data_IF_284555240982
#
_entry.id   IF_284555240982
#
_cell.length_a   1.000
_cell.length_b   1.000
_cell.length_c   1.000
_cell.angle_alpha   90.00
_cell.angle_beta   90.00
_cell.angle_gamma   90.00
#
_symmetry.space_group_name_H-M   'P 1'
#
loop_
_entity.id
_entity.type
_entity.pdbx_description
1 polymer ?
#
# COMPACT_ATOMS: atom_id res chain seq x y z
N UNK A 1 -18.29 7.30 -8.88
CA UNK A 1 -17.36 7.24 -9.15
C UNK A 1 -16.84 6.99 -7.31
N UNK A 2 -17.94 6.00 -6.93
CA UNK A 2 -18.27 5.60 -5.05
C UNK A 2 -17.79 4.33 -4.87
N UNK A 3 -17.24 3.53 -5.39
CA UNK A 3 -17.11 1.67 -5.11
C UNK A 3 -15.72 1.71 -4.69
N UNK A 4 -15.00 2.30 -4.91
CA UNK A 4 -13.88 2.08 -4.36
C UNK A 4 -13.53 1.47 -2.43
N UNK A 5 -14.03 2.66 -2.07
CA UNK A 5 -14.31 2.39 -0.27
C UNK A 5 -14.90 0.85 0.18
N UNK A 6 -15.79 0.56 -0.28
CA UNK A 6 -16.33 -0.82 -0.19
C UNK A 6 -15.34 -1.84 -0.27
N UNK A 7 -14.82 -2.02 -1.65
CA UNK A 7 -13.45 -2.86 -1.57
C UNK A 7 -12.59 -2.35 -0.78
N UNK A 8 -11.98 -1.71 -0.49
CA UNK A 8 -10.65 -1.52 0.52
C UNK A 8 -10.86 -1.75 1.85
N UNK A 9 -12.68 -1.21 2.20
CA UNK A 9 -12.67 -1.62 3.61
C UNK A 9 -12.71 -2.92 4.16
N UNK A 10 -13.59 -4.05 3.02
CA UNK A 10 -13.80 -5.71 2.68
C UNK A 10 -11.90 -5.98 2.74
N UNK A 11 -10.98 -5.15 2.13
CA UNK A 11 -9.94 -6.21 2.11
C UNK A 11 -9.01 -5.52 3.65
N UNK A 12 -9.62 -4.70 3.91
CA UNK A 12 -9.66 -4.32 5.16
C UNK A 12 -9.62 -5.24 6.57
N UNK A 13 -10.76 -5.72 6.44
CA UNK A 13 -11.99 -6.09 7.35
C UNK A 13 -10.80 -7.17 8.64
N UNK A 14 -10.69 -8.22 7.80
CA UNK A 14 -9.70 -9.34 8.31
C UNK A 14 -8.41 -8.56 8.88
N UNK A 15 -7.31 -8.03 8.54
CA UNK A 15 -6.07 -7.25 9.59
C UNK A 15 -6.65 -6.08 10.31
N UNK A 16 -7.57 -5.89 10.42
CA UNK A 16 -8.23 -4.81 11.56
C UNK A 16 -9.05 -5.71 12.52
N UNK A 17 -9.91 -7.07 12.38
CA UNK A 17 -9.90 -7.81 13.43
C UNK A 17 -8.66 -8.20 14.28
N UNK A 18 -7.60 -8.75 13.54
CA UNK A 18 -6.51 -9.38 14.04
C UNK A 18 -6.21 -8.34 14.82
N UNK A 19 -5.89 -7.05 14.26
CA UNK A 19 -4.87 -6.14 14.75
C UNK A 19 -6.26 -5.98 16.18
N UNK A 20 -6.97 -5.63 16.03
CA UNK A 20 -8.30 -5.45 17.40
C UNK A 20 -7.84 -6.07 18.27
N UNK A 21 -8.06 -7.64 17.89
CA UNK A 21 -7.80 -9.18 19.20
C UNK A 21 -6.18 -8.73 20.04
N UNK A 22 -5.10 -8.34 18.48
CA UNK A 22 -3.39 -7.95 18.90
C UNK A 22 -3.80 -7.02 20.49
N UNK A 23 -4.44 -5.70 19.88
CA UNK A 23 -4.46 -4.92 21.03
C UNK A 23 -5.40 -5.12 22.34
N UNK A 24 -6.05 -5.79 22.23
CA UNK A 24 -6.94 -6.16 23.55
C UNK A 24 -6.16 -7.04 24.25
N UNK A 25 -5.48 -7.82 23.58
CA UNK A 25 -4.72 -9.06 24.22
C UNK A 25 -3.05 -8.44 25.10
N UNK A 26 -3.06 -7.78 24.36
CA UNK A 26 -2.05 -6.72 24.74
C UNK A 26 -1.98 -5.78 25.70
N UNK A 27 -2.81 -5.00 25.65
CA UNK A 27 -3.48 -4.08 26.45
C UNK A 27 -3.74 -4.64 27.92
N UNK A 28 -4.76 -6.01 27.94
CA UNK A 28 -5.12 -6.71 29.25
C UNK A 28 -3.73 -7.25 29.92
N UNK A 29 -2.48 -7.52 28.84
CA UNK A 29 -1.12 -8.26 29.40
C UNK A 29 -0.57 -6.75 30.07
N UNK A 30 -0.53 -5.88 29.19
CA UNK A 30 0.41 -4.54 29.67
C UNK A 30 -0.60 -3.41 29.31
N UNK A 31 -1.23 -2.57 30.16
CA UNK A 31 -2.43 -1.75 30.69
C UNK A 31 -1.28 -0.27 30.42
N UNK A 32 -2.17 0.13 29.51
CA UNK A 32 -1.78 1.75 28.41
C UNK A 32 -1.01 1.22 27.67
N UNK A 33 -0.71 0.21 26.61
CA UNK A 33 -0.26 -0.11 25.49
C UNK A 33 -0.71 0.54 24.18
N UNK A 34 -2.17 0.71 24.43
CA UNK A 34 -3.05 1.44 23.53
C UNK A 34 -3.06 2.59 23.15
N UNK A 35 -2.57 3.14 24.21
CA UNK A 35 -2.06 4.54 24.42
C UNK A 35 -0.93 4.86 24.32
N UNK A 36 0.15 4.12 24.53
CA UNK A 36 1.49 4.11 23.93
C UNK A 36 1.38 4.19 22.21
N UNK A 37 0.75 3.04 21.68
CA UNK A 37 0.60 2.66 20.60
C UNK A 37 -0.08 3.93 19.89
N UNK A 38 -1.16 4.36 20.08
CA UNK A 38 -1.85 5.65 19.51
C UNK A 38 -0.47 7.09 19.86
N UNK A 39 -0.76 7.07 20.69
CA UNK A 39 0.56 8.59 20.82
C UNK A 39 1.95 8.10 19.90
N UNK A 40 2.06 7.12 19.74
CA UNK A 40 3.60 6.46 18.55
C UNK A 40 3.28 6.67 17.54
N UNK A 41 1.85 6.15 17.07
CA UNK A 41 0.96 6.27 15.82
C UNK A 41 0.62 7.80 15.45
N UNK A 42 0.46 8.67 16.35
CA UNK A 42 0.02 10.00 16.37
C UNK A 42 1.80 11.05 15.76
N UNK A 43 2.22 10.73 17.14
CA UNK A 43 3.78 11.46 16.83
C UNK A 43 4.61 10.67 15.43
N UNK A 44 4.57 9.69 14.71
CA UNK A 44 5.17 9.21 13.33
C UNK A 44 4.48 9.78 12.56
N UNK A 45 3.17 10.18 12.62
CA UNK A 45 2.24 10.66 11.39
C UNK A 45 2.55 12.35 11.80
N UNK A 46 2.89 13.04 12.78
CA UNK A 46 2.94 14.22 12.80
C UNK A 46 4.41 14.45 12.17
N UNK A 47 5.78 13.40 12.32
CA UNK A 47 6.58 13.50 12.10
C UNK A 47 6.93 13.37 10.47
N UNK A 48 6.36 12.66 9.89
CA UNK A 48 6.30 12.47 8.41
C UNK A 48 5.38 13.16 7.88
N UNK A 49 4.62 14.65 8.37
CA UNK A 49 4.10 15.66 8.25
C UNK A 49 5.24 16.72 8.23
N UNK A 50 6.10 16.77 9.19
CA UNK A 50 7.05 17.76 8.91
C UNK A 50 8.63 17.66 8.47
N UNK A 51 8.75 16.22 8.39
CA UNK A 51 9.91 15.87 7.46
C UNK A 51 9.85 15.56 5.82
N UNK A 52 8.46 16.16 5.22
CA UNK A 52 7.78 15.86 4.26
C UNK A 52 7.90 14.03 3.68
N UNK A 53 7.35 14.23 3.27
CA UNK A 53 7.02 12.60 2.55
C UNK A 53 8.37 12.17 2.10
N UNK A 54 9.52 12.65 1.98
CA UNK A 54 11.24 12.75 1.65
C UNK A 54 11.73 11.46 2.53
N UNK A 55 11.39 10.02 2.86
CA UNK A 55 11.72 9.35 3.82
C UNK A 55 12.69 8.64 2.53
N UNK A 56 13.95 9.35 2.67
CA UNK A 56 15.21 9.10 1.31
C UNK A 56 14.97 9.75 0.08
N UNK A 57 14.17 11.18 0.38
CA UNK A 57 14.14 11.71 -1.27
C UNK A 57 14.40 12.84 -1.34
N UNK A 58 14.98 13.48 -2.25
CA UNK A 58 15.58 14.68 -2.23
C UNK A 58 14.47 16.12 -3.46
N UNK A 59 14.36 17.31 -3.05
CA UNK A 59 13.54 18.17 -4.01
C UNK A 59 14.74 17.56 -5.80
N UNK A 60 13.58 17.61 -6.54
CA UNK A 60 14.31 17.45 -7.87
C UNK A 60 15.23 18.84 -8.24
N UNK A 61 16.24 19.28 -9.16
CA UNK A 61 17.24 20.21 -9.55
C UNK A 61 16.20 20.99 -10.09
N UNK A 62 16.39 21.96 -10.90
CA UNK A 62 15.29 22.48 -11.81
C UNK A 62 15.75 22.18 -13.48
N UNK A 63 16.85 21.37 -13.46
CA UNK A 63 16.85 20.58 -14.56
C UNK A 63 16.12 19.17 -14.55
N UNK A 64 16.19 18.82 -13.77
CA UNK A 64 15.13 17.76 -13.30
C UNK A 64 13.81 17.75 -13.42
N UNK A 65 13.66 19.53 -13.08
CA UNK A 65 12.03 19.34 -13.32
C UNK A 65 11.80 19.66 -14.43
N UNK A 66 12.77 20.71 -15.03
CA UNK A 66 12.23 20.91 -16.91
C UNK A 66 11.94 19.44 -17.38
N UNK A 67 12.70 18.58 -17.35
CA UNK A 67 12.92 17.09 -18.13
C UNK A 67 11.24 16.62 -16.99
N UNK A 68 10.77 16.71 -16.08
CA UNK A 68 9.50 16.29 -15.21
C UNK A 68 8.11 16.87 -15.91
N UNK A 69 8.13 17.92 -16.52
CA UNK A 69 7.48 19.25 -16.29
C UNK A 69 6.64 18.84 -17.67
N UNK A 70 7.65 18.53 -18.94
CA UNK A 70 6.73 17.70 -19.98
C UNK A 70 5.82 16.19 -19.89
N UNK A 71 5.94 15.67 -18.92
CA UNK A 71 5.07 14.59 -19.06
C UNK A 71 4.27 15.06 -17.81
N UNK A 72 3.84 16.19 -16.84
CA UNK A 72 3.06 16.55 -16.13
C UNK A 72 2.43 17.62 -16.81
N UNK A 73 2.75 18.22 -18.01
CA UNK A 73 1.42 18.81 -18.84
C UNK A 73 0.66 17.87 -19.57
N UNK A 74 1.33 16.78 -19.66
CA UNK A 74 0.40 15.92 -20.50
C UNK A 74 -0.79 14.91 -19.63
N UNK A 75 -0.86 14.99 -18.09
CA UNK A 75 -1.54 14.78 -17.62
C UNK A 75 -3.26 15.57 -17.18
N UNK A 76 -4.36 15.19 -17.57
CA UNK A 76 -5.13 16.34 -17.45
C UNK A 76 -5.47 16.99 -15.49
N UNK A 77 -5.04 15.88 -14.99
CA UNK A 77 -5.30 16.34 -13.67
C UNK A 77 -4.10 16.86 -12.87
N UNK A 78 -3.26 17.34 -13.56
CA UNK A 78 -2.17 17.90 -12.73
C UNK A 78 -2.14 19.70 -14.13
N UNK A 79 -2.68 19.64 -15.24
CA UNK A 79 -2.92 20.44 -16.10
C UNK A 79 -3.76 21.76 -14.98
N UNK A 80 -2.84 22.92 -14.98
CA UNK A 80 -3.68 24.04 -14.75
C UNK A 80 -3.68 24.50 -13.22
N UNK A 81 -3.25 22.96 -12.31
CA UNK A 81 -3.11 23.41 -10.98
C UNK A 81 -1.66 23.81 -10.49
N UNK A 82 -0.77 24.89 -10.17
CA UNK A 82 0.33 25.24 -10.05
C UNK A 82 0.94 24.07 -9.59
N UNK A 83 2.11 24.37 -10.48
CA UNK A 83 3.16 23.37 -10.91
C UNK A 83 3.60 22.19 -9.50
N UNK A 84 3.58 21.09 -9.70
CA UNK A 84 3.48 19.90 -8.90
C UNK A 84 5.42 20.09 -8.25
N UNK A 85 5.12 19.88 -7.08
CA UNK A 85 6.59 19.41 -6.08
C UNK A 85 7.38 18.03 -6.49
N UNK A 86 8.74 18.39 -7.28
CA UNK A 86 9.07 16.90 -7.62
C UNK A 86 10.14 16.84 -6.73
N UNK A 87 9.83 15.43 -6.48
CA UNK A 87 10.85 14.92 -5.70
C UNK A 87 11.63 13.64 -5.79
N UNK A 88 13.16 13.17 -5.98
CA UNK A 88 13.74 12.62 -6.33
C UNK A 88 13.88 10.67 -5.13
N UNK A 89 13.75 9.83 -5.47
CA UNK A 89 13.74 9.03 -4.75
C UNK A 89 14.91 7.75 -4.84
N UNK A 90 16.23 7.53 -4.17
CA UNK A 90 17.06 6.90 -4.31
C UNK A 90 16.59 5.43 -3.94
N UNK A 91 15.44 4.82 -5.01
CA UNK A 91 15.05 3.63 -4.71
C UNK A 91 14.56 2.90 -6.17
N UNK A 92 14.69 1.78 -6.16
CA UNK A 92 14.39 0.69 -7.71
C UNK A 92 13.10 -0.02 -7.42
N UNK A 93 12.92 0.46 -6.08
CA UNK A 93 10.88 0.20 -6.08
C UNK A 93 9.75 1.00 -6.46
N UNK A 94 9.07 0.58 -7.93
CA UNK A 94 8.00 1.81 -8.36
C UNK A 94 8.72 3.02 -9.22
N UNK A 95 8.01 3.07 -9.87
CA UNK A 95 8.76 3.94 -10.95
C UNK A 95 8.04 5.69 -10.34
N UNK A 96 7.21 5.47 -9.78
CA UNK A 96 6.59 6.79 -9.41
C UNK A 96 5.23 6.74 -8.33
N UNK A 97 5.58 7.54 -7.65
CA UNK A 97 3.46 7.64 -6.63
C UNK A 97 3.41 9.26 -6.64
N UNK A 98 2.26 9.20 -5.88
CA UNK A 98 2.01 10.82 -5.77
C UNK A 98 1.17 10.71 -4.08
N UNK A 99 1.97 10.86 -3.03
CA UNK A 99 1.21 11.25 -2.13
C UNK A 99 0.30 12.03 -1.67
N UNK A 100 0.57 13.45 -2.34
CA UNK A 100 -0.54 14.44 -2.43
C UNK A 100 -0.62 14.86 -3.61
N UNK A 101 -1.82 16.05 -3.57
CA UNK A 101 -1.82 16.59 -4.96
C UNK A 101 -0.97 17.13 -5.86
N UNK A 102 -0.02 17.77 -4.76
CA UNK A 102 0.88 19.26 -5.22
C UNK A 102 2.52 18.00 -4.86
N UNK A 103 2.53 16.53 -4.81
CA UNK A 103 3.94 16.04 -4.23
C UNK A 103 3.89 15.00 -5.28
N UNK A 104 4.60 15.00 -6.33
CA UNK A 104 5.05 13.55 -7.01
C UNK A 104 6.54 13.53 -6.67
N UNK A 105 6.80 12.35 -6.45
CA UNK A 105 7.87 11.53 -6.22
C UNK A 105 8.27 10.21 -7.30
N UNK A 106 9.36 10.94 -7.61
CA UNK A 106 9.80 10.03 -8.68
C UNK A 106 11.26 9.41 -8.41
N UNK A 107 11.68 7.78 -9.33
CA UNK A 107 13.10 7.70 -8.76
C UNK A 107 13.93 7.71 -9.37
N UNK A 108 15.23 7.82 -8.95
CA UNK A 108 16.29 8.33 -9.74
C UNK A 108 16.34 7.51 -11.17
N UNK A 109 16.35 6.04 -11.25
CA UNK A 109 16.36 5.26 -12.39
C UNK A 109 15.39 5.98 -13.19
N UNK A 110 13.88 6.07 -13.08
CA UNK A 110 13.41 6.73 -14.38
C UNK A 110 13.92 8.08 -14.59
N UNK A 111 14.56 9.12 -13.83
CA UNK A 111 14.97 10.13 -14.35
C UNK A 111 16.03 9.91 -15.24
N UNK A 112 16.83 9.32 -14.84
CA UNK A 112 18.56 8.56 -15.83
C UNK A 112 17.58 7.81 -17.09
N UNK A 113 16.38 6.70 -16.89
CA UNK A 113 15.93 6.64 -18.24
C UNK A 113 15.07 7.60 -19.19
N UNK A 114 14.60 8.44 -18.69
CA UNK A 114 14.07 9.48 -19.70
C UNK A 114 15.17 10.76 -20.14
N UNK A 115 16.45 10.96 -19.18
CA UNK A 115 17.76 11.31 -19.96
C UNK A 115 17.96 10.78 -20.95
N UNK A 116 18.02 9.36 -20.67
CA UNK A 116 18.91 8.57 -21.93
C UNK A 116 18.11 8.04 -22.78
N UNK A 117 16.66 8.84 -23.20
CA UNK A 117 15.67 8.68 -23.71
C UNK A 117 15.44 7.24 -23.82
N UNK A 118 15.29 5.84 -22.85
CA UNK A 118 14.90 4.67 -22.96
C UNK A 118 13.71 4.75 -22.38
N UNK A 119 13.12 5.82 -21.82
CA UNK A 119 11.80 5.74 -21.56
C UNK A 119 10.96 6.52 -22.54
N UNK A 120 9.69 6.85 -22.89
CA UNK A 120 9.51 7.98 -23.79
C UNK A 120 8.67 8.69 -22.56
N UNK A 121 8.12 10.38 -22.46
CA UNK A 121 8.03 10.75 -21.84
C UNK A 121 6.35 10.79 -22.04
N UNK A 122 5.87 10.09 -22.65
CA UNK A 122 4.14 9.49 -23.07
C UNK A 122 4.02 8.50 -21.63
N UNK A 123 4.71 7.72 -22.22
CA UNK A 123 4.72 6.48 -21.59
C UNK A 123 4.91 6.85 -19.40
N UNK A 124 6.11 7.44 -19.38
CA UNK A 124 5.81 8.49 -17.86
C UNK A 124 4.72 9.67 -18.06
N UNK A 125 4.04 9.79 -18.82
CA UNK A 125 2.50 10.81 -18.62
C UNK A 125 1.92 9.53 -18.10
N UNK A 126 1.79 8.19 -18.82
CA UNK A 126 1.02 7.52 -18.64
C UNK A 126 0.39 6.78 -17.18
N UNK A 127 1.79 6.62 -16.44
CA UNK A 127 2.46 6.31 -15.45
C UNK A 127 2.11 6.99 -14.54
N UNK A 128 1.89 8.24 -14.84
CA UNK A 128 2.05 9.54 -13.67
C UNK A 128 0.12 9.38 -13.95
N UNK A 129 -0.65 9.22 -14.70
CA UNK A 129 -1.79 9.39 -14.53
C UNK A 129 -2.39 8.63 -13.73
N UNK A 130 -1.90 6.99 -13.88
CA UNK A 130 -2.43 5.97 -13.29
C UNK A 130 -2.03 6.43 -11.86
N UNK A 131 -1.04 6.69 -11.22
CA UNK A 131 -0.43 7.11 -9.82
C UNK A 131 -1.42 8.60 -9.36
N UNK A 132 -2.21 9.20 -10.47
CA UNK A 132 -3.10 10.03 -10.30
C UNK A 132 -4.53 10.29 -9.65
N UNK A 133 -4.74 8.77 -10.59
CA UNK A 133 -6.20 8.25 -10.55
C UNK A 133 -5.92 7.34 -9.01
N UNK A 134 -5.37 7.09 -8.58
CA UNK A 134 -4.82 6.57 -7.11
C UNK A 134 -4.88 7.75 -5.97
N UNK A 135 -4.72 8.92 -6.36
CA UNK A 135 -4.98 10.02 -5.33
C UNK A 135 -6.25 9.95 -4.01
N UNK A 136 -7.38 9.33 -4.74
CA UNK A 136 -8.50 9.43 -4.04
C UNK A 136 -8.19 8.24 -2.72
N UNK A 137 -7.41 7.45 -3.14
CA UNK A 137 -7.23 6.54 -2.00
C UNK A 137 -5.83 7.22 -1.20
N UNK A 138 -4.69 7.34 -1.59
CA UNK A 138 -3.70 7.79 -0.55
C UNK A 138 -3.96 8.92 -0.44
N UNK A 139 -4.58 10.08 -0.82
CA UNK A 139 -5.02 11.36 0.50
C UNK A 139 -6.40 10.89 1.67
N UNK A 140 -7.15 9.65 1.53
CA UNK A 140 -8.11 9.20 1.90
C UNK A 140 -7.52 9.61 3.47
N UNK A 141 -8.04 10.19 4.31
CA UNK A 141 -7.99 10.55 5.81
C UNK A 141 -8.51 8.57 6.24
N UNK A 142 -9.17 7.90 5.56
CA UNK A 142 -9.93 6.95 5.89
C UNK A 142 -9.24 5.64 5.81
N UNK A 143 -8.01 5.69 4.76
CA UNK A 143 -6.90 4.45 4.42
C UNK A 143 -5.52 5.32 5.38
N UNK A 144 -5.38 6.35 5.99
CA UNK A 144 -4.27 6.35 6.72
C UNK A 144 -5.04 5.92 8.40
N UNK A 145 -6.16 5.78 8.55
CA UNK A 145 -6.80 5.92 10.12
C UNK A 145 -6.28 4.12 9.71
N UNK A 146 -7.24 3.55 8.91
CA UNK A 146 -7.25 1.78 8.86
C UNK A 146 -5.38 1.40 8.47
N UNK A 147 -4.80 2.04 7.76
CA UNK A 147 -3.13 1.39 7.48
C UNK A 147 -2.64 1.41 9.15
N UNK A 148 -2.86 2.50 9.87
CA UNK A 148 -2.40 2.61 11.54
C UNK A 148 -3.38 1.48 12.45
N UNK A 149 -4.48 1.40 12.15
CA UNK A 149 -4.75 0.43 13.13
C UNK A 149 -4.74 -0.76 12.44
N UNK A 150 -4.42 -1.35 11.09
CA UNK A 150 -3.81 -2.42 11.16
C UNK A 150 -2.39 -2.90 11.07
N UNK A 151 -1.66 -1.63 11.60
CA UNK A 151 -0.20 -2.07 11.55
C UNK A 151 0.18 -2.94 12.44
N UNK A 152 -0.38 -3.80 13.59
CA UNK A 152 -0.26 -4.45 14.25
C UNK A 152 -0.78 -6.24 13.31
N UNK A 153 -0.89 -6.44 12.48
CA UNK A 153 -1.50 -7.43 11.65
C UNK A 153 -0.77 -7.46 10.69
N UNK A 154 -0.20 -6.14 10.14
CA UNK A 154 1.15 -6.35 9.25
C UNK A 154 2.65 -6.63 9.62
N UNK A 155 2.67 -5.78 11.02
CA UNK A 155 4.32 -6.54 11.35
C UNK A 155 3.81 -7.67 11.76
N UNK A 156 3.06 -8.90 12.74
CA UNK A 156 3.19 -10.12 12.40
C UNK A 156 3.07 -10.64 11.02
N UNK A 157 1.76 -10.12 10.34
CA UNK A 157 2.45 -10.98 8.57
C UNK A 157 3.85 -10.53 8.13
N UNK A 158 4.29 -9.75 8.01
CA UNK A 158 5.88 -9.27 7.73
C UNK A 158 6.55 -10.14 8.20
N UNK A 159 6.85 -11.19 9.58
CA UNK A 159 7.54 -11.38 10.19
C UNK A 159 7.38 -13.05 9.64
N UNK A 160 5.86 -13.61 8.83
CA UNK A 160 5.72 -14.66 8.45
C UNK A 160 6.78 -14.39 6.57
N UNK A 161 7.58 -15.62 6.42
CA UNK A 161 8.14 -15.90 5.37
C UNK A 161 7.37 -15.97 3.91
N UNK A 162 7.20 -14.92 3.17
CA UNK A 162 6.58 -15.19 2.13
C UNK A 162 6.51 -16.81 1.16
N UNK A 163 7.59 -17.49 1.56
CA UNK A 163 7.42 -18.64 1.01
C UNK A 163 6.01 -19.38 1.85
N UNK A 164 6.06 -19.05 3.25
CA UNK A 164 4.66 -19.72 3.61
C UNK A 164 3.73 -19.21 3.30
N UNK A 165 3.20 -17.89 2.82
CA UNK A 165 2.05 -17.66 2.22
C UNK A 165 1.27 -18.12 0.81
N UNK A 166 2.20 -19.39 -0.08
CA UNK A 166 1.06 -20.27 -0.90
C UNK A 166 -0.46 -20.76 -0.68
N UNK A 167 -0.71 -20.26 -1.17
CA UNK A 167 -2.52 -20.93 -0.71
C UNK A 167 -2.18 -22.58 -0.94
N UNK A 168 -1.75 -23.08 -1.72
CA UNK A 168 -1.32 -24.67 -1.52
C UNK A 168 -0.32 -25.47 -0.73
N UNK A 169 0.42 -24.58 0.29
CA UNK A 169 1.50 -24.66 0.97
C UNK A 169 0.28 -25.77 2.12
N UNK A 170 1.04 -26.81 2.83
CA UNK A 170 0.30 -27.73 3.82
C UNK A 170 0.37 -27.03 5.08
N UNK A 171 0.92 -26.11 4.94
CA UNK A 171 1.18 -25.08 7.09
C UNK A 171 0.26 -24.57 7.37
N UNK A 172 -0.63 -23.65 6.23
CA UNK A 172 -2.01 -23.32 7.08
C UNK A 172 -3.08 -24.16 7.02
N UNK A 173 -3.52 -25.46 6.40
CA UNK A 173 -3.95 -26.51 6.63
C UNK A 173 -3.96 -27.18 8.12
N UNK A 174 -2.28 -27.37 8.49
CA UNK A 174 -2.31 -27.81 10.06
C UNK A 174 -2.11 -26.75 11.03
N UNK A 175 -2.36 -25.33 10.84
CA UNK A 175 -2.09 -24.17 11.34
C UNK A 175 -3.87 -23.80 11.84
N UNK A 176 -4.46 -24.46 11.15
CA UNK A 176 -5.87 -24.25 11.41
C UNK A 176 -6.07 -25.41 12.14
N UNK A 177 -5.90 -27.34 11.98
CA UNK A 177 -6.13 -27.78 12.64
C UNK A 177 -5.85 -27.34 14.07
N UNK A 178 -4.16 -27.22 14.39
CA UNK A 178 -3.62 -26.71 15.60
C UNK A 178 -4.57 -25.75 16.38
N UNK A 179 -4.71 -24.96 15.76
CA UNK A 179 -5.61 -23.42 15.98
C UNK A 179 -6.90 -24.26 16.96
N UNK A 180 -7.61 -25.31 16.20
CA UNK A 180 -8.76 -25.91 16.48
C UNK A 180 -8.91 -26.62 17.55
N UNK A 181 -7.86 -27.30 17.84
CA UNK A 181 -7.61 -28.29 19.03
C UNK A 181 -7.10 -26.92 20.39
N UNK A 182 -6.41 -26.15 19.96
CA UNK A 182 -5.89 -24.83 21.46
C UNK A 182 -7.21 -24.45 21.21
N UNK A 183 -8.24 -24.05 20.53
CA UNK A 183 -9.28 -23.42 20.57
C UNK A 183 -10.28 -24.49 21.47
N UNK A 184 -10.33 -25.36 21.62
CA UNK A 184 -11.22 -26.32 22.34
C UNK A 184 -10.62 -26.41 23.72
N UNK A 185 -9.24 -26.49 23.98
CA UNK A 185 -8.44 -26.42 24.89
C UNK A 185 -8.92 -25.23 25.51
N UNK A 186 -8.63 -24.24 25.43
CA UNK A 186 -8.42 -23.25 25.93
C UNK A 186 -9.80 -22.89 26.56
N UNK A 187 -10.89 -23.09 25.53
CA UNK A 187 -12.57 -22.59 26.09
C UNK A 187 -12.75 -23.88 27.15
N UNK A 188 -12.28 -24.77 27.14
CA UNK A 188 -12.42 -25.72 28.30
C UNK A 188 -11.96 -25.21 29.43
N UNK A 189 -10.92 -24.35 29.81
CA UNK A 189 -10.01 -23.64 30.78
C UNK A 189 -10.32 -22.26 30.77
N UNK A 190 -11.53 -21.75 30.30
CA UNK A 190 -12.28 -20.94 30.80
C UNK A 190 -12.03 -19.56 29.89
N UNK A 191 -10.33 -19.65 29.26
CA UNK A 191 -9.71 -18.76 28.45
C UNK A 191 -10.22 -18.18 27.27
N UNK A 192 -11.08 -18.12 27.00
CA UNK A 192 -11.91 -17.38 25.61
C UNK A 192 -11.46 -15.79 25.44
N UNK A 193 -10.78 -15.70 25.66
CA UNK A 193 -9.87 -14.60 24.98
C UNK A 193 -8.96 -15.40 24.10
N UNK A 194 -7.96 -15.83 24.68
CA UNK A 194 -6.97 -17.14 24.11
C UNK A 194 -7.53 -17.94 22.88
N UNK A 195 -8.41 -18.67 23.16
CA UNK A 195 -9.25 -19.30 22.17
C UNK A 195 -9.80 -18.32 20.88
N UNK A 196 -10.75 -17.03 21.70
CA UNK A 196 -10.67 -16.19 20.07
C UNK A 196 -9.18 -15.67 19.27
N UNK A 197 -8.68 -15.77 20.05
CA UNK A 197 -7.01 -14.97 19.42
C UNK A 197 -6.46 -16.08 18.42
N UNK A 198 -6.50 -17.47 18.62
CA UNK A 198 -6.26 -18.70 17.99
C UNK A 198 -7.33 -18.95 16.71
N UNK A 199 -8.67 -18.45 16.99
CA UNK A 199 -9.37 -18.90 15.58
C UNK A 199 -9.05 -17.63 14.63
N UNK A 200 -8.63 -16.26 15.45
CA UNK A 200 -8.13 -15.42 14.03
C UNK A 200 -7.47 -15.07 13.86
N UNK A 201 -6.47 -15.60 14.20
CA UNK A 201 -5.06 -15.71 13.44
C UNK A 201 -4.80 -16.65 11.77
N UNK A 202 -5.29 -17.53 12.31
CA UNK A 202 -5.26 -18.42 10.87
C UNK A 202 -6.55 -18.38 10.36
N UNK A 203 -7.63 -18.07 10.33
CA UNK A 203 -8.36 -17.37 9.40
C UNK A 203 -7.97 -16.38 8.89
N UNK A 204 -7.23 -15.13 9.52
CA UNK A 204 -6.61 -14.22 8.77
C UNK A 204 -5.11 -14.41 7.73
N UNK A 205 -4.93 -15.70 8.12
CA UNK A 205 -3.53 -15.95 7.29
C UNK A 205 -3.81 -16.31 5.42
N UNK A 206 -4.79 -17.16 6.36
CA UNK A 206 -6.35 -17.75 4.74
C UNK A 206 -6.27 -16.74 4.11
N UNK A 207 -7.18 -15.62 4.67
CA UNK A 207 -8.16 -14.84 3.98
C UNK A 207 -7.29 -13.73 3.54
N UNK A 208 -6.35 -13.33 4.64
CA UNK A 208 -5.63 -11.79 4.25
C UNK A 208 -5.09 -12.02 3.00
N UNK A 209 -4.26 -12.79 2.01
CA UNK A 209 -3.75 -12.91 0.61
C UNK A 209 -5.08 -13.01 -0.59
N UNK A 210 -5.98 -13.16 -0.02
CA UNK A 210 -7.05 -13.14 -1.40
C UNK A 210 -7.40 -11.58 -1.53
N UNK A 211 -8.10 -11.20 0.27
CA UNK A 211 -8.72 -9.59 0.12
C UNK A 211 -7.45 -9.24 -0.38
N UNK A 212 -6.01 -8.90 -0.17
CA UNK A 212 -5.10 -8.06 -0.62
C UNK A 212 -4.98 -8.44 -2.24
N UNK A 213 -4.94 -9.50 -2.65
CA UNK A 213 -5.07 -9.55 -4.17
C UNK A 213 -6.04 -8.71 -4.82
N UNK A 214 -7.77 -8.99 -4.26
CA UNK A 214 -8.82 -8.14 -4.70
C UNK A 214 -8.31 -6.96 -4.70
N UNK A 215 -7.78 -6.45 -3.53
CA UNK A 215 -7.56 -5.21 -3.51
C UNK A 215 -6.47 -4.26 -4.23
N UNK A 216 -5.21 -4.95 -4.96
CA UNK A 216 -3.93 -4.59 -5.41
C UNK A 216 -4.79 -4.14 -7.43
N UNK A 217 -5.41 -5.21 -7.50
CA UNK A 217 -6.81 -5.57 -9.31
C UNK A 217 -6.97 -3.73 -8.55
N UNK A 218 -7.70 -3.87 -7.62
CA UNK A 218 -8.73 -2.61 -7.41
C UNK A 218 -8.06 -1.35 -7.89
N UNK A 219 -6.73 -1.24 -7.26
CA UNK A 219 -5.65 -0.18 -7.45
C UNK A 219 -5.12 -0.27 -8.49
N UNK A 220 -4.66 -1.27 -9.58
CA UNK A 220 -4.62 -1.41 -10.48
C UNK A 220 -5.80 -0.92 -12.05
N UNK A 221 -6.90 -1.37 -11.80
CA UNK A 221 -8.16 -0.89 -12.34
C UNK A 221 -8.01 0.70 -11.90
N UNK A 222 -8.54 1.29 -11.01
CA UNK A 222 -8.43 2.94 -10.66
C UNK A 222 -7.19 3.49 -11.23
N UNK A 223 -5.84 2.48 -11.53
CA UNK A 223 -4.79 3.40 -12.41
C UNK A 223 -5.15 3.53 -14.26
N UNK A 224 -6.01 2.44 -14.45
CA UNK A 224 -5.94 2.23 -15.89
C UNK A 224 -6.83 2.81 -16.63
N UNK A 225 -8.16 2.74 -15.55
CA UNK A 225 -8.87 4.04 -15.93
C UNK A 225 -8.42 5.36 -15.93
N UNK A 226 -7.77 5.71 -14.73
CA UNK A 226 -7.21 7.20 -14.88
C UNK A 226 -6.08 7.57 -16.15
N UNK A 227 -5.34 6.75 -16.52
CA UNK A 227 -4.62 6.96 -17.53
C UNK A 227 -5.58 6.54 -19.00
N UNK A 228 -6.76 5.87 -19.49
CA UNK A 228 -7.59 5.50 -20.46
C UNK A 228 -8.20 7.13 -20.34
N UNK A 229 -8.99 7.43 -19.24
CA UNK A 229 -8.91 9.16 -19.31
C UNK A 229 -8.47 10.29 -19.50
N UNK A 230 -6.97 10.04 -19.43
CA UNK A 230 -6.09 10.91 -20.01
C UNK A 230 -5.68 10.95 -21.51
N UNK A 231 -6.42 9.89 -22.21
CA UNK A 231 -6.09 9.41 -23.99
C UNK A 231 -4.80 8.54 -23.68
N UNK A 232 -4.24 7.91 -22.31
CA UNK A 232 -2.82 7.66 -22.96
C UNK A 232 -2.86 6.10 -22.53
N UNK A 233 -3.70 5.49 -23.17
CA UNK A 233 -4.23 4.02 -23.19
C UNK A 233 -3.02 3.09 -24.07
N UNK A 234 -2.95 3.55 -25.27
CA UNK A 234 -1.60 3.26 -25.79
C UNK A 234 -0.34 3.42 -25.43
N UNK A 235 -0.37 3.97 -24.75
CA UNK A 235 1.40 4.45 -24.23
C UNK A 235 1.40 3.42 -23.37
N UNK A 236 0.68 2.76 -22.80
CA UNK A 236 0.38 1.56 -21.71
C UNK A 236 0.35 0.34 -22.30
N UNK A 237 -0.52 0.11 -23.37
CA UNK A 237 -0.36 -1.50 -23.85
C UNK A 237 0.98 -2.46 -24.74
N UNK A 238 1.89 -1.24 -24.81
CA UNK A 238 3.30 -2.13 -24.86
C UNK A 238 3.85 -2.37 -23.31
N UNK A 239 3.33 -1.69 -22.39
CA UNK A 239 4.09 -2.28 -21.02
C UNK A 239 3.93 -3.52 -20.69
N UNK A 240 3.10 -4.23 -20.70
CA UNK A 240 3.01 -5.48 -20.42
C UNK A 240 3.50 -6.65 -20.87
N UNK A 241 3.94 -6.28 -22.31
CA UNK A 241 5.03 -7.34 -23.02
C UNK A 241 6.41 -7.50 -22.31
N UNK A 242 6.98 -6.28 -21.31
CA UNK A 242 8.49 -7.18 -20.76
C UNK A 242 8.55 -7.01 -19.42
N UNK A 243 7.64 -7.21 -18.76
CA UNK A 243 8.01 -7.41 -17.50
C UNK A 243 8.46 -9.44 -16.72
N UNK A 244 9.01 -10.03 -18.15
CA UNK A 244 9.31 -11.30 -17.27
C UNK A 244 10.48 -11.37 -18.79
N UNK A 245 11.83 -10.37 -18.52
CA UNK A 245 13.11 -11.53 -18.99
C UNK A 245 13.32 -12.65 -18.07
N UNK A 246 12.64 -13.62 -18.01
CA UNK A 246 13.38 -14.37 -17.67
C UNK A 246 14.41 -15.13 -18.21
N UNK A 247 15.86 -14.99 -17.83
CA UNK A 247 17.24 -15.57 -18.38
C UNK A 247 18.73 -14.24 -18.12
#
# INVERSE_FOLDING_TARGET
MTGWRSHYLLARLIPLTVSLAVVLVVNALVPGFVLGWLAGSVAAGLLRRRTGCGFGARPATPAEVALLRGMGGLVPVLRGRGEPSWWIRQSDIGWMWMPNRRTVVVTSGLVESLRTGVVSPVRCAAVLAGAAGRLPVTTSRLVRVLEVACMPARLITGLIPRSIRRPWHPLPAGLTCLSLVAVIQQGSQGRWGVAILQVILPAALVCAPWFEARWQTRLAQMGTDATSKAGLEDATAFATGNVRGDG
#
